data_IF_036713115434
#
_entry.id   IF_036713115434
#
_cell.length_a   1.000
_cell.length_b   1.000
_cell.length_c   1.000
_cell.angle_alpha   90.00
_cell.angle_beta   90.00
_cell.angle_gamma   90.00
#
_symmetry.space_group_name_H-M   'P 1'
#
loop_
_entity.id
_entity.type
_entity.pdbx_description
1 polymer ?
#
# COMPACT_ATOMS: atom_id res chain seq x y z
N UNK A 1 -13.12 -8.80 -10.62
CA UNK A 1 -12.66 -9.58 -11.66
C UNK A 1 -11.41 -9.29 -12.61
N UNK A 2 -11.59 -7.97 -13.49
CA UNK A 2 -10.17 -7.95 -14.38
C UNK A 2 -9.23 -7.85 -14.13
N UNK A 3 -8.75 -7.94 -12.67
CA UNK A 3 -7.24 -7.86 -12.20
C UNK A 3 -6.47 -9.26 -11.94
N UNK A 4 -7.29 -10.31 -12.57
CA UNK A 4 -7.28 -11.98 -12.23
C UNK A 4 -6.93 -12.48 -13.81
N UNK A 5 -6.84 -11.91 -14.54
CA UNK A 5 -6.68 -12.52 -16.03
C UNK A 5 -5.42 -12.35 -16.41
N UNK A 6 -4.12 -11.52 -16.43
CA UNK A 6 -2.78 -11.40 -16.59
C UNK A 6 -2.00 -11.44 -15.44
N UNK A 7 -0.96 -12.90 -14.93
CA UNK A 7 -0.26 -12.87 -13.92
C UNK A 7 0.89 -11.49 -14.00
N UNK A 8 1.16 -11.44 -14.93
CA UNK A 8 2.39 -10.11 -15.27
C UNK A 8 1.66 -9.27 -14.81
N UNK A 9 0.87 -8.64 -15.26
CA UNK A 9 0.05 -6.88 -14.47
C UNK A 9 -0.66 -7.18 -13.05
N UNK A 10 -0.57 -8.41 -12.71
CA UNK A 10 -1.18 -8.75 -11.16
C UNK A 10 0.33 -7.93 -10.47
N UNK A 11 -0.17 -6.69 -9.82
CA UNK A 11 0.86 -6.34 -9.05
C UNK A 11 2.05 -6.88 -8.25
N UNK A 12 2.81 -7.61 -8.59
CA UNK A 12 3.88 -8.34 -7.46
C UNK A 12 3.48 -7.57 -6.34
N UNK A 13 3.91 -7.74 -4.88
CA UNK A 13 3.91 -7.68 -3.48
C UNK A 13 5.19 -6.33 -3.75
N UNK A 14 6.05 -6.32 -4.25
CA UNK A 14 6.50 -4.88 -4.52
C UNK A 14 6.24 -4.19 -4.95
N UNK A 15 5.31 -3.88 -5.95
CA UNK A 15 4.60 -2.78 -6.52
C UNK A 15 3.69 -2.04 -5.09
N UNK A 16 3.25 -3.07 -4.16
CA UNK A 16 2.40 -2.45 -2.67
C UNK A 16 3.48 -2.06 -2.03
N UNK A 17 4.61 -2.65 -2.02
CA UNK A 17 5.53 -1.82 -1.11
C UNK A 17 6.59 -0.69 -1.26
N UNK A 18 6.21 -0.01 -2.74
CA UNK A 18 6.58 1.75 -2.51
C UNK A 18 6.03 2.25 -2.74
N UNK A 19 4.64 1.74 -2.88
CA UNK A 19 3.29 3.04 -2.65
C UNK A 19 2.52 3.42 -1.66
N UNK A 20 2.52 2.24 -0.66
CA UNK A 20 2.35 2.55 0.76
C UNK A 20 3.08 3.26 1.61
N UNK A 21 4.36 3.04 1.72
CA UNK A 21 5.04 3.88 2.30
C UNK A 21 5.69 4.82 2.41
N UNK A 22 5.65 5.21 0.96
CA UNK A 22 5.52 6.62 0.16
C UNK A 22 4.27 7.32 0.53
N UNK A 23 3.46 7.17 0.96
CA UNK A 23 1.96 7.26 0.86
C UNK A 23 2.20 8.11 2.28
N UNK A 24 2.34 6.95 3.50
CA UNK A 24 2.16 7.07 4.90
C UNK A 24 2.98 8.38 4.84
N UNK A 25 4.56 8.13 4.21
CA UNK A 25 5.63 9.22 4.95
C UNK A 25 5.29 10.56 4.38
N UNK A 26 4.68 10.52 3.11
CA UNK A 26 4.21 12.13 2.59
C UNK A 26 2.73 12.02 3.82
N UNK A 27 1.78 12.00 4.13
CA UNK A 27 1.12 11.93 4.77
C UNK A 27 1.50 12.23 6.28
N UNK A 28 2.23 11.50 6.61
CA UNK A 28 2.77 12.26 7.84
C UNK A 28 3.77 13.71 7.76
N UNK A 29 4.62 13.62 6.75
CA UNK A 29 5.49 14.89 6.56
C UNK A 29 4.33 16.22 6.39
N UNK A 30 3.32 15.74 5.40
CA UNK A 30 2.05 17.12 5.05
C UNK A 30 1.39 17.24 6.25
N UNK A 31 1.65 17.85 6.94
CA UNK A 31 1.25 18.67 8.38
C UNK A 31 -0.52 19.98 7.69
N UNK A 32 0.47 20.58 6.66
CA UNK A 32 -0.29 21.27 6.22
C UNK A 32 -2.07 20.85 5.28
N UNK A 33 -2.72 21.60 5.51
CA UNK A 33 -4.16 20.71 4.60
C UNK A 33 -3.93 21.17 3.02
N UNK A 34 -3.00 21.76 2.08
CA UNK A 34 -3.04 21.50 1.20
C UNK A 34 -2.04 20.44 0.64
N UNK A 35 -0.83 19.93 1.15
CA UNK A 35 -0.18 18.73 0.90
C UNK A 35 -1.24 17.08 1.25
N UNK A 36 -2.13 17.29 2.22
CA UNK A 36 -2.57 16.68 2.49
C UNK A 36 -3.95 16.06 1.63
N UNK A 37 -4.71 17.72 0.91
CA UNK A 37 -5.40 17.23 -0.28
C UNK A 37 -5.11 16.24 -1.37
N UNK A 38 -3.36 16.87 -1.64
CA UNK A 38 -2.89 16.54 -2.75
C UNK A 38 -2.48 14.86 -2.67
N UNK A 39 -2.09 14.33 -1.25
CA UNK A 39 -1.85 12.90 -1.34
C UNK A 39 -3.01 12.39 -1.29
N UNK A 40 -4.21 12.97 -1.11
CA UNK A 40 -5.36 12.16 -1.28
C UNK A 40 -5.76 11.81 -2.57
N UNK A 41 -5.32 12.38 -3.38
CA UNK A 41 -5.55 12.37 -5.34
C UNK A 41 -5.14 11.61 -5.44
N UNK A 42 -3.47 11.64 -5.31
CA UNK A 42 -2.73 10.96 -5.21
C UNK A 42 -3.24 9.42 -5.24
N UNK A 43 -3.18 8.87 -3.65
CA UNK A 43 -4.27 7.75 -3.67
C UNK A 43 -5.00 7.29 -3.55
N UNK A 44 -5.78 7.81 -4.01
CA UNK A 44 -7.46 7.71 -5.08
C UNK A 44 -6.81 7.49 -6.68
N UNK A 45 -5.92 8.00 -6.85
CA UNK A 45 -5.41 7.40 -8.19
C UNK A 45 -5.23 5.43 -8.62
N UNK A 46 -4.63 5.60 -7.43
CA UNK A 46 -4.41 4.06 -7.10
C UNK A 46 -5.10 3.05 -7.01
N UNK A 47 -5.45 3.36 -5.16
CA UNK A 47 -6.48 2.82 -4.33
C UNK A 47 -7.71 2.75 -5.13
N UNK A 48 -8.67 3.43 -5.75
CA UNK A 48 -10.02 3.54 -5.93
C UNK A 48 -11.54 3.30 -5.69
N UNK A 49 -10.90 2.81 -4.42
CA UNK A 49 -12.11 2.77 -4.03
C UNK A 49 -11.95 3.75 -2.35
N UNK A 50 -12.96 4.99 -2.22
CA UNK A 50 -12.77 6.05 -1.26
C UNK A 50 -12.40 5.71 0.40
N UNK A 51 -13.25 4.67 0.42
CA UNK A 51 -13.34 4.18 2.59
C UNK A 51 -11.70 3.68 1.90
N UNK A 52 -11.57 3.17 1.62
CA UNK A 52 -9.85 3.06 1.49
C UNK A 52 -8.28 3.91 1.63
N UNK A 53 -8.55 4.81 1.43
CA UNK A 53 -7.82 6.09 1.05
C UNK A 53 -8.27 6.89 2.73
N UNK A 54 -9.14 6.88 2.56
CA UNK A 54 -9.53 8.02 3.94
C UNK A 54 -8.96 6.90 5.58
N UNK A 55 -9.49 5.62 5.34
CA UNK A 55 -8.79 4.67 6.72
C UNK A 55 -7.51 4.86 6.42
N UNK A 56 -6.89 4.81 4.97
CA UNK A 56 -5.41 4.87 4.98
C UNK A 56 -4.65 5.96 5.88
N UNK A 57 -5.32 7.08 5.19
CA UNK A 57 -4.37 8.92 5.88
C UNK A 57 -5.11 9.14 7.74
N UNK A 58 -6.71 8.79 7.58
CA UNK A 58 -6.70 9.17 9.11
C UNK A 58 -6.52 7.71 9.99
N UNK A 59 -6.12 6.65 9.93
CA UNK A 59 -6.28 5.67 10.86
C UNK A 59 -4.66 4.74 10.88
N UNK A 60 -4.27 5.03 9.55
CA UNK A 60 -2.87 3.89 9.37
C UNK A 60 -1.86 4.75 9.83
N UNK A 61 -1.25 5.82 8.60
CA UNK A 61 -0.76 7.05 8.49
C UNK A 61 -0.18 7.50 9.72
N UNK A 62 -1.31 7.63 10.91
CA UNK A 62 -0.79 8.21 12.09
C UNK A 62 0.28 7.42 13.28
N UNK A 63 -0.51 5.70 12.63
CA UNK A 63 0.78 5.11 13.27
C UNK A 63 2.14 5.46 12.90
N UNK A 64 2.71 5.30 11.98
CA UNK A 64 3.82 5.38 11.69
C UNK A 64 4.72 6.67 11.65
N UNK A 65 3.87 7.52 12.49
CA UNK A 65 4.75 8.67 12.62
C UNK A 65 5.96 8.82 12.89
N UNK A 66 6.27 8.14 13.93
CA UNK A 66 7.61 7.60 14.91
C UNK A 66 8.83 6.60 13.75
N UNK A 67 8.11 6.56 12.76
CA UNK A 67 9.02 5.02 11.92
C UNK A 67 9.66 6.25 10.50
N UNK A 68 11.09 5.89 10.84
CA UNK A 68 11.27 6.36 9.17
C UNK A 68 11.32 5.77 8.04
N UNK A 69 11.35 4.48 8.28
CA UNK A 69 10.96 3.71 7.42
C UNK A 69 10.54 1.99 7.79
N UNK A 70 10.84 1.35 6.47
CA UNK A 70 9.99 -0.33 6.84
C UNK A 70 8.42 -0.38 7.47
N UNK A 71 7.55 0.54 6.83
CA UNK A 71 5.86 0.69 6.94
C UNK A 71 5.60 -1.11 6.69
N UNK A 72 6.12 -1.78 5.49
CA UNK A 72 5.31 -3.33 5.41
C UNK A 72 6.29 -4.48 5.37
N UNK A 73 6.02 -5.63 5.95
CA UNK A 73 6.75 -6.71 6.06
C UNK A 73 6.23 -7.55 4.92
N UNK A 74 7.44 -8.37 4.49
CA UNK A 74 7.08 -8.95 3.31
C UNK A 74 7.21 -10.82 3.88
N UNK A 75 6.29 -11.83 4.21
CA UNK A 75 6.50 -13.24 4.23
C UNK A 75 6.41 -13.99 3.07
N UNK A 76 7.46 -13.97 2.32
CA UNK A 76 7.01 -15.24 1.01
C UNK A 76 6.70 -16.34 1.52
N UNK A 77 5.67 -16.96 0.53
CA UNK A 77 5.23 -18.34 0.73
C UNK A 77 5.44 -18.94 -0.70
N UNK A 78 5.49 -20.69 0.01
CA UNK A 78 5.94 -21.33 -1.30
C UNK A 78 4.38 -21.16 -2.11
N UNK A 79 5.11 -22.04 -3.42
CA UNK A 79 4.34 -21.86 -4.48
C UNK A 79 3.30 -22.32 -4.49
N UNK A 80 1.50 -21.45 -5.31
CA UNK A 80 0.51 -21.47 -5.12
C UNK A 80 0.74 -23.49 -5.64
N UNK A 81 -0.57 -23.92 -4.93
CA UNK A 81 -1.33 -25.55 -5.46
C UNK A 81 -1.96 -25.24 -6.79
N UNK A 82 -1.58 -25.73 -7.69
CA UNK A 82 -2.60 -26.01 -9.36
C UNK A 82 -1.72 -25.09 -10.43
N UNK A 83 -1.40 -24.22 -10.16
CA UNK A 83 -0.81 -23.04 -10.95
C UNK A 83 0.80 -22.57 -10.39
N UNK A 84 1.56 -23.48 -9.70
CA UNK A 84 2.77 -22.84 -8.94
C UNK A 84 3.41 -21.52 -9.00
N UNK A 85 2.31 -20.51 -9.31
CA UNK A 85 2.60 -19.28 -8.56
C UNK A 85 3.59 -18.64 -7.31
N UNK A 86 4.46 -17.92 -7.10
CA UNK A 86 5.13 -17.35 -5.94
C UNK A 86 3.84 -16.44 -5.57
N UNK A 87 3.88 -17.02 -3.85
CA UNK A 87 3.42 -16.28 -3.13
C UNK A 87 3.93 -15.38 -2.47
N UNK A 88 3.14 -14.39 -1.31
CA UNK A 88 3.47 -13.91 -0.43
C UNK A 88 2.56 -12.92 0.24
N UNK A 89 2.86 -12.81 1.77
CA UNK A 89 1.89 -12.23 2.73
C UNK A 89 2.34 -10.93 2.38
N UNK A 90 1.84 -9.66 2.70
CA UNK A 90 2.38 -8.59 2.92
C UNK A 90 1.40 -8.30 4.03
N UNK A 91 2.29 -7.68 5.52
CA UNK A 91 1.39 -6.78 6.08
C UNK A 91 2.05 -5.27 6.55
N UNK A 92 1.53 -4.37 7.59
CA UNK A 92 1.68 -3.63 8.31
C UNK A 92 2.66 -3.65 8.89
N UNK A 93 3.88 -3.02 9.59
CA UNK A 93 4.71 -3.19 10.56
C UNK A 93 3.98 -2.82 12.23
N UNK A 94 3.09 -1.97 12.34
CA UNK A 94 2.80 -1.81 13.30
C UNK A 94 0.81 -1.90 12.99
#
# INVERSE_FOLDING_TARGET
EKYLEDPEKNPKPEFIVDYIPATCKRTVKGKDGKELVKERKNAQKILRVEGTVSKLINRIAPRFETVPGGYTRIYKLGNRRGDNAEMAIIEFTR
#
